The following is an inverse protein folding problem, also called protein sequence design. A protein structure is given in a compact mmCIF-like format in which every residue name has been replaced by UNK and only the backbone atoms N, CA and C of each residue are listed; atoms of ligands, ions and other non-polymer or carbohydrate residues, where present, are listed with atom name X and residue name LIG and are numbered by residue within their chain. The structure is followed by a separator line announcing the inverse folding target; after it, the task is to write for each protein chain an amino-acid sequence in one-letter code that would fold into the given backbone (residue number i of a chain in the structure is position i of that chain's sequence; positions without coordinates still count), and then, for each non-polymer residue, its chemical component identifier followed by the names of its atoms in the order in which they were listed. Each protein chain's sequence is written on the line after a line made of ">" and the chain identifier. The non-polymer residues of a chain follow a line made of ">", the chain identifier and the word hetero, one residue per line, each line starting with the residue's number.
data_IF_407677879081
#
_entry.id   IF_407677879081
#
_cell.length_a   1.000
_cell.length_b   1.000
_cell.length_c   1.000
_cell.angle_alpha   90.00
_cell.angle_beta   90.00
_cell.angle_gamma   90.00
#
_symmetry.space_group_name_H-M   'P 1'
#
loop_
_entity.id
_entity.type
_entity.pdbx_description
1 polymer ?
#
# COMPACT_ATOMS: atom_id res chain seq x y z
N UNK A 1 -9.29 -6.73 -12.33
CA UNK A 1 -8.21 -6.07 -13.16
C UNK A 1 -7.90 -6.40 -14.37
N UNK A 2 -7.08 -5.77 -15.38
CA UNK A 2 -6.82 -6.25 -16.81
C UNK A 2 -5.73 -7.15 -17.26
N UNK A 3 -6.73 -7.72 -18.33
CA UNK A 3 -5.91 -9.13 -18.60
C UNK A 3 -5.05 -8.74 -19.34
N UNK A 4 -3.68 -8.91 -19.76
CA UNK A 4 -2.14 -8.76 -20.40
C UNK A 4 -1.04 -8.95 -19.55
N UNK A 5 0.40 -9.06 -20.58
CA UNK A 5 1.48 -9.49 -20.02
C UNK A 5 2.01 -8.40 -19.10
N UNK A 6 1.55 -6.87 -19.44
CA UNK A 6 1.96 -6.03 -18.46
C UNK A 6 1.00 -6.43 -17.12
N UNK A 7 0.43 -7.00 -16.70
CA UNK A 7 -0.51 -7.82 -15.51
C UNK A 7 0.62 -7.78 -14.31
N UNK A 8 1.10 -8.64 -15.04
CA UNK A 8 2.26 -9.51 -13.67
C UNK A 8 3.09 -8.53 -13.29
N UNK A 9 3.56 -7.32 -13.92
CA UNK A 9 4.54 -6.00 -13.50
C UNK A 9 3.38 -5.28 -12.91
N UNK A 10 2.25 -4.80 -13.17
CA UNK A 10 1.35 -3.94 -12.24
C UNK A 10 1.10 -4.36 -11.08
N UNK A 11 0.71 -6.21 -11.32
CA UNK A 11 -0.02 -7.14 -9.83
C UNK A 11 0.70 -6.91 -8.94
N UNK A 12 2.42 -7.19 -9.05
CA UNK A 12 3.56 -7.35 -8.19
C UNK A 12 4.02 -5.89 -7.85
N UNK A 13 3.66 -4.90 -7.97
CA UNK A 13 3.47 -3.92 -7.62
C UNK A 13 2.60 -3.01 -6.52
N UNK A 14 1.35 -3.98 -7.19
CA UNK A 14 0.12 -3.64 -6.44
C UNK A 14 0.37 -4.28 -5.41
N UNK A 15 0.09 -5.83 -5.65
CA UNK A 15 0.22 -6.96 -4.27
C UNK A 15 1.38 -6.48 -3.03
N UNK A 16 2.67 -5.84 -3.29
CA UNK A 16 3.44 -6.15 -2.80
C UNK A 16 3.32 -4.36 -1.24
N UNK A 17 2.13 -3.98 -1.19
CA UNK A 17 1.88 -3.38 -0.54
C UNK A 17 0.32 -3.61 -0.07
N UNK A 18 -0.26 -4.93 -0.75
CA UNK A 18 -1.27 -4.94 0.00
C UNK A 18 -1.68 -5.93 1.13
N UNK A 19 -2.75 -5.39 1.90
CA UNK A 19 -2.68 -6.03 3.16
C UNK A 19 -3.58 -7.18 3.42
N UNK A 20 -4.38 -7.46 1.89
CA UNK A 20 -5.29 -8.67 1.51
C UNK A 20 -5.76 -8.57 0.39
N UNK A 21 -5.31 -9.82 0.10
CA UNK A 21 -5.83 -10.33 -1.43
C UNK A 21 -7.51 -10.50 -1.68
N UNK A 22 -8.22 -9.86 -2.71
CA UNK A 22 -9.78 -10.78 -3.00
C UNK A 22 -9.70 -11.18 -4.28
N UNK A 23 -9.58 -12.64 -4.28
CA UNK A 23 -9.88 -13.62 -5.08
C UNK A 23 -11.23 -13.91 -5.63
N UNK A 24 -11.70 -13.16 -7.01
CA UNK A 24 -13.23 -13.68 -7.69
C UNK A 24 -12.77 -14.73 -8.66
N UNK A 25 -13.67 -15.78 -8.11
CA UNK A 25 -14.00 -16.45 -9.40
C UNK A 25 -15.33 -16.94 -9.31
N UNK A 26 -15.58 -17.42 -10.87
CA UNK A 26 -17.25 -17.38 -11.57
C UNK A 26 -17.51 -18.65 -11.09
N UNK A 27 -18.82 -18.34 -11.31
CA UNK A 27 -19.53 -20.02 -10.78
C UNK A 27 -19.94 -20.60 -12.37
N UNK A 28 -20.24 -19.89 -13.14
CA UNK A 28 -20.81 -20.35 -14.20
C UNK A 28 -20.29 -21.46 -14.67
N UNK A 29 -21.20 -23.03 -15.54
CA UNK A 29 -20.22 -24.13 -15.42
C UNK A 29 -19.20 -24.25 -16.28
N UNK A 30 -19.01 -23.56 -17.85
CA UNK A 30 -17.88 -23.32 -18.40
C UNK A 30 -17.09 -22.01 -18.12
N UNK A 31 -17.63 -21.50 -17.12
CA UNK A 31 -16.40 -20.16 -16.42
C UNK A 31 -15.52 -20.58 -15.52
N UNK A 32 -15.51 -21.49 -14.79
CA UNK A 32 -15.38 -22.31 -13.15
C UNK A 32 -13.89 -23.41 -13.88
N UNK A 33 -14.50 -24.21 -14.51
CA UNK A 33 -13.54 -25.29 -15.27
C UNK A 33 -13.05 -24.59 -15.95
N UNK A 34 -12.93 -23.87 -16.80
CA UNK A 34 -12.27 -22.55 -17.37
C UNK A 34 -10.91 -21.64 -16.76
N UNK A 35 -11.53 -21.13 -15.30
CA UNK A 35 -10.90 -20.79 -14.42
C UNK A 35 -9.77 -21.21 -13.49
N UNK A 36 -10.60 -22.51 -13.26
CA UNK A 36 -9.45 -23.60 -12.21
C UNK A 36 -8.50 -24.66 -13.37
N UNK A 37 -8.47 -24.40 -15.25
CA UNK A 37 -7.23 -25.24 -15.96
C UNK A 37 -6.32 -24.85 -15.77
N UNK A 38 -5.28 -25.78 -15.86
CA UNK A 38 -3.42 -25.97 -15.56
C UNK A 38 -2.87 -24.68 -15.84
N UNK A 39 -3.53 -23.69 -16.88
CA UNK A 39 -2.71 -22.44 -17.42
C UNK A 39 -3.51 -21.34 -16.74
N UNK A 40 -4.56 -21.13 -15.67
CA UNK A 40 -4.65 -19.93 -16.23
C UNK A 40 -4.44 -19.06 -14.67
N UNK A 41 -4.83 -17.90 -14.73
CA UNK A 41 -4.64 -16.64 -13.92
C UNK A 41 -5.19 -16.78 -12.80
N UNK A 42 -6.94 -16.81 -12.48
CA UNK A 42 -6.75 -17.29 -10.85
C UNK A 42 -5.55 -18.12 -10.24
N UNK A 43 -4.95 -19.16 -10.41
CA UNK A 43 -4.26 -20.27 -9.98
C UNK A 43 -2.47 -19.02 -9.49
N UNK A 44 -2.86 -18.59 -10.92
CA UNK A 44 -1.20 -17.81 -10.44
C UNK A 44 -1.36 -16.11 -9.59
N UNK A 45 -2.60 -15.76 -9.64
CA UNK A 45 -2.75 -14.05 -8.50
C UNK A 45 -2.67 -14.99 -7.07
N UNK A 46 -3.45 -16.29 -7.36
CA UNK A 46 -3.14 -16.74 -5.98
C UNK A 46 -1.87 -16.85 -4.83
N UNK A 47 -1.18 -17.74 -6.30
CA UNK A 47 0.22 -17.89 -5.67
C UNK A 47 1.08 -16.82 -5.74
N UNK A 48 1.26 -15.98 -6.69
CA UNK A 48 1.87 -14.76 -6.40
C UNK A 48 1.26 -13.77 -5.32
N UNK A 49 0.23 -13.54 -4.46
CA UNK A 49 -0.49 -12.83 -3.72
C UNK A 49 0.21 -13.46 -2.73
N UNK A 50 0.40 -14.98 -2.44
CA UNK A 50 1.00 -15.58 -1.49
C UNK A 50 2.46 -15.37 -1.65
N UNK A 51 3.33 -15.70 -2.52
CA UNK A 51 4.58 -15.29 -2.83
C UNK A 51 5.23 -13.75 -2.21
N UNK A 52 4.22 -12.85 -2.43
CA UNK A 52 4.43 -11.27 -2.25
C UNK A 52 4.31 -10.60 -0.59
N UNK A 53 4.19 -12.22 0.45
CA UNK A 53 3.50 -11.95 1.56
C UNK A 53 2.32 -11.60 2.20
N UNK A 54 1.29 -11.36 0.90
CA UNK A 54 -0.16 -11.09 1.77
C UNK A 54 -0.65 -12.16 1.75
N UNK A 55 -1.06 -12.49 3.29
CA UNK A 55 -1.07 -13.56 4.35
C UNK A 55 -2.84 -13.54 4.27
N UNK A 56 -3.47 -12.81 4.02
CA UNK A 56 -5.33 -12.37 3.95
C UNK A 56 -5.29 -12.53 2.23
N UNK A 57 -6.62 -13.58 2.75
CA UNK A 57 -7.39 -14.14 1.48
C UNK A 57 -8.77 -13.70 1.48
N UNK A 58 -9.35 -13.58 0.53
CA UNK A 58 -10.72 -13.48 0.88
C UNK A 58 -11.02 -13.91 -0.67
N UNK A 59 -12.25 -14.96 -0.71
CA UNK A 59 -12.49 -15.79 -2.16
C UNK A 59 -14.30 -15.12 -2.24
N UNK A 60 -14.05 -14.49 -3.18
CA UNK A 60 -15.72 -13.87 -4.02
C UNK A 60 -16.09 -15.02 -4.93
N UNK A 61 -16.74 -15.70 -4.80
CA UNK A 61 -17.40 -16.71 -5.70
C UNK A 61 -18.62 -15.76 -6.38
N UNK A 62 -18.33 -15.48 -7.73
CA UNK A 62 -19.15 -14.42 -8.77
C UNK A 62 -20.08 -15.08 -9.57
N UNK A 63 -21.53 -14.86 -9.83
CA UNK A 63 -22.24 -14.91 -10.96
C UNK A 63 -23.12 -16.02 -10.69
N UNK A 64 -23.42 -16.05 -9.33
CA UNK A 64 -23.93 -17.49 -8.61
C UNK A 64 -25.77 -17.51 -9.76
N UNK A 65 -26.11 -16.21 -10.00
CA UNK A 65 -27.67 -15.89 -10.74
C UNK A 65 -27.01 -16.69 -12.00
N UNK A 66 -26.21 -17.07 -12.59
CA UNK A 66 -26.23 -17.30 -13.91
C UNK A 66 -25.46 -19.15 -13.91
N UNK A 67 -25.69 -19.56 -12.74
CA UNK A 67 -25.51 -21.20 -12.53
C UNK A 67 -27.33 -21.95 -12.96
N UNK A 68 -27.09 -23.22 -13.10
CA UNK A 68 -28.01 -23.48 -13.79
C UNK A 68 -28.50 -25.13 -12.97
N UNK A 69 -29.93 -24.82 -11.83
CA UNK A 69 -30.80 -23.42 -11.63
C UNK A 69 -29.68 -22.61 -10.85
N UNK A 70 -30.28 -21.27 -10.57
CA UNK A 70 -29.41 -20.16 -10.44
C UNK A 70 -29.52 -20.15 -9.02
N UNK A 71 -28.40 -19.71 -8.49
CA UNK A 71 -27.80 -20.02 -6.77
C UNK A 71 -27.70 -21.12 -6.41
N UNK A 72 -27.82 -21.78 -7.43
CA UNK A 72 -27.10 -23.89 -6.82
C UNK A 72 -26.62 -23.82 -5.52
N UNK A 73 -26.58 -24.71 -4.36
CA UNK A 73 -26.14 -24.51 -3.24
C UNK A 73 -25.02 -26.06 -3.39
N UNK A 74 -25.39 -26.78 -4.68
CA UNK A 74 -24.22 -28.18 -4.69
C UNK A 74 -23.19 -27.54 -5.63
N UNK A 75 -23.60 -26.35 -6.40
CA UNK A 75 -22.54 -25.87 -7.38
C UNK A 75 -21.56 -24.75 -6.20
N UNK A 76 -21.99 -24.06 -5.29
CA UNK A 76 -21.11 -23.07 -4.37
C UNK A 76 -20.36 -24.05 -3.57
N UNK A 77 -20.49 -25.29 -2.92
CA UNK A 77 -20.26 -26.41 -2.05
C UNK A 77 -18.89 -27.27 -2.84
N UNK A 78 -19.42 -27.19 -4.43
CA UNK A 78 -18.48 -27.72 -5.00
C UNK A 78 -16.77 -26.74 -5.41
N UNK A 79 -17.07 -25.67 -5.51
CA UNK A 79 -16.27 -24.68 -5.96
C UNK A 79 -15.64 -24.34 -4.21
N UNK A 80 -16.24 -24.15 -3.67
CA UNK A 80 -15.53 -23.69 -2.20
C UNK A 80 -14.62 -24.95 -1.72
N UNK A 81 -15.06 -26.33 -2.35
CA UNK A 81 -14.23 -27.64 -2.15
C UNK A 81 -12.97 -27.58 -2.79
N UNK A 82 -13.10 -27.59 -4.16
CA UNK A 82 -11.61 -27.26 -5.14
C UNK A 82 -11.03 -25.87 -4.78
N UNK A 83 -11.83 -25.07 -4.80
CA UNK A 83 -10.56 -23.84 -3.85
C UNK A 83 -10.16 -24.13 -2.98
N UNK A 84 -10.66 -24.39 -2.02
CA UNK A 84 -10.11 -24.96 -0.60
C UNK A 84 -8.56 -26.04 -0.88
N UNK A 85 -8.77 -27.01 -1.81
CA UNK A 85 -7.94 -27.49 -1.82
C UNK A 85 -6.52 -26.72 -2.76
N UNK A 86 -6.84 -26.07 -3.50
CA UNK A 86 -5.96 -25.17 -4.19
C UNK A 86 -5.13 -24.40 -2.78
N UNK A 87 -6.05 -23.53 -2.71
CA UNK A 87 -5.37 -22.62 -1.75
C UNK A 87 -4.70 -23.11 -0.28
N UNK A 88 -4.77 -24.42 0.33
CA UNK A 88 -4.16 -25.65 1.11
C UNK A 88 -3.23 -25.73 0.18
N UNK A 89 -2.51 -25.67 -1.11
CA UNK A 89 -1.46 -26.06 -1.97
C UNK A 89 -0.55 -25.26 -1.90
N UNK A 90 -1.37 -24.01 -2.08
CA UNK A 90 -0.22 -22.83 -2.13
C UNK A 90 0.36 -22.18 -0.39
N UNK A 91 -0.57 -22.34 0.60
CA UNK A 91 0.08 -22.48 1.92
C UNK A 91 -1.24 -21.72 2.51
N UNK A 92 -2.33 -20.89 1.99
CA UNK A 92 -2.89 -20.41 3.37
C UNK A 92 -3.67 -21.69 3.75
N UNK A 93 -4.25 -21.02 4.71
CA UNK A 93 -4.82 -21.72 6.10
C UNK A 93 -6.24 -21.35 5.44
N UNK A 94 -6.60 -22.65 5.39
CA UNK A 94 -8.77 -22.60 4.80
C UNK A 94 -9.56 -21.96 6.02
N UNK A 95 -9.23 -21.98 6.84
CA UNK A 95 -10.06 -21.62 7.94
C UNK A 95 -9.65 -19.93 8.04
N UNK A 96 -8.93 -19.66 7.67
CA UNK A 96 -8.75 -17.94 7.91
C UNK A 96 -9.31 -17.67 6.54
N UNK A 97 -9.47 -17.93 5.61
CA UNK A 97 -10.61 -17.39 4.37
C UNK A 97 -11.46 -17.22 4.50
N UNK A 98 -11.94 -16.27 4.16
CA UNK A 98 -13.88 -15.95 3.49
C UNK A 98 -14.73 -16.48 2.54
N UNK A 99 -15.26 -17.47 2.26
CA UNK A 99 -16.25 -17.83 1.04
C UNK A 99 -17.08 -17.05 1.13
N UNK A 100 -17.07 -15.72 0.01
CA UNK A 100 -18.64 -15.14 0.17
C UNK A 100 -18.97 -15.61 -1.21
N UNK A 101 -20.37 -15.41 -1.40
CA UNK A 101 -21.38 -15.62 -2.14
C UNK A 101 -21.45 -14.46 -2.89
N UNK A 102 -21.39 -13.97 -4.12
CA UNK A 102 -21.78 -12.67 -4.25
C UNK A 102 -21.78 -12.60 -5.84
N UNK A 103 -23.29 -11.82 -6.20
CA UNK A 103 -24.10 -11.21 -7.80
C UNK A 103 -23.60 -10.07 -7.83
N UNK A 104 -22.68 -9.21 -8.75
CA UNK A 104 -22.39 -7.99 -8.70
C UNK A 104 -23.49 -7.19 -9.85
N UNK A 105 -24.50 -7.99 -10.42
CA UNK A 105 -25.13 -7.97 -11.08
C UNK A 105 -26.04 -7.02 -10.88
N UNK A 106 -26.63 -7.80 -9.70
CA UNK A 106 -27.97 -8.11 -8.51
C UNK A 106 -27.49 -7.10 -7.60
N UNK A 107 -26.48 -6.88 -7.15
CA UNK A 107 -25.70 -6.55 -6.16
C UNK A 107 -26.10 -7.57 -4.52
N UNK A 108 -26.25 -8.93 -4.76
CA UNK A 108 -26.46 -9.69 -4.00
C UNK A 108 -25.59 -10.20 -2.90
N UNK A 109 -25.46 -9.97 -1.54
CA UNK A 109 -24.53 -10.07 -0.79
C UNK A 109 -22.92 -8.80 -0.86
N UNK A 110 -23.50 -8.18 -1.76
CA UNK A 110 -22.29 -7.08 -2.13
C UNK A 110 -21.91 -6.57 -0.45
N UNK A 111 -23.31 -5.61 -0.39
CA UNK A 111 -23.37 -4.60 0.66
C UNK A 111 -24.15 -5.18 1.92
N UNK A 112 -25.65 -5.53 1.09
CA UNK A 112 -26.71 -6.25 2.31
C UNK A 112 -27.12 -8.00 1.66
N UNK A 113 -27.61 -8.34 2.82
CA UNK A 113 -27.74 -10.22 2.56
C UNK A 113 -29.04 -10.01 1.44
N UNK A 114 -28.58 -11.20 0.47
CA UNK A 114 -29.67 -11.26 -0.12
C UNK A 114 -30.80 -12.38 -0.30
N UNK A 115 -32.25 -11.75 -0.44
CA UNK A 115 -33.05 -12.90 0.14
C UNK A 115 -33.37 -14.29 -1.16
N UNK A 116 -32.37 -14.18 -2.11
CA UNK A 116 -32.36 -14.99 -3.10
C UNK A 116 -31.92 -15.93 -2.24
N UNK A 117 -30.74 -16.36 -1.68
CA UNK A 117 -30.00 -17.07 -0.74
C UNK A 117 -30.15 -17.59 0.10
N UNK A 118 -31.78 -17.34 0.85
CA UNK A 118 -32.34 -18.19 1.99
C UNK A 118 -31.23 -19.69 2.25
N UNK A 119 -30.35 -20.07 2.02
CA UNK A 119 -29.62 -21.41 2.71
C UNK A 119 -28.08 -20.82 2.86
N UNK A 120 -27.94 -19.78 2.67
CA UNK A 120 -25.99 -19.27 2.58
C UNK A 120 -26.68 -18.60 4.18
N UNK A 121 -25.65 -19.10 4.69
CA UNK A 121 -25.92 -19.25 6.97
C UNK A 121 -24.35 -18.03 6.64
N UNK A 122 -24.00 -17.57 5.72
CA UNK A 122 -22.59 -16.60 5.84
C UNK A 122 -21.51 -17.75 6.00
N UNK A 123 -20.58 -16.39 5.47
CA UNK A 123 -18.80 -16.91 5.72
C UNK A 123 -18.28 -17.21 7.69
N UNK A 124 -17.42 -17.67 7.78
CA UNK A 124 -17.01 -17.66 8.97
C UNK A 124 -15.61 -17.78 8.75
N UNK A 125 -14.47 -16.74 9.93
CA UNK A 125 -12.81 -17.33 9.69
C UNK A 125 -12.49 -16.87 11.37
N UNK A 126 -11.50 -18.41 10.75
CA UNK A 126 -11.03 -18.34 12.34
C UNK A 126 -9.62 -18.00 12.23
N UNK A 127 -9.84 -16.47 12.90
CA UNK A 127 -7.95 -15.96 13.22
C UNK A 127 -7.39 -16.36 14.58
N UNK A 128 -6.04 -16.52 14.95
CA UNK A 128 -5.36 -15.78 15.82
C UNK A 128 -6.15 -15.03 16.97
N UNK A 129 -6.51 -13.77 16.47
CA UNK A 129 -7.09 -12.84 17.29
C UNK A 129 -8.32 -12.58 17.16
N UNK A 130 -9.08 -13.90 17.05
CA UNK A 130 -10.88 -13.43 16.91
C UNK A 130 -11.71 -14.67 15.88
N UNK A 131 -12.47 -14.98 16.31
CA UNK A 131 -13.57 -15.65 14.98
C UNK A 131 -14.17 -14.55 14.66
N UNK A 132 -14.26 -14.19 13.21
CA UNK A 132 -15.62 -13.31 12.83
C UNK A 132 -16.44 -14.43 11.85
N UNK A 133 -17.55 -14.00 11.93
CA UNK A 133 -18.77 -14.43 10.88
C UNK A 133 -19.27 -13.38 10.45
N UNK A 134 -20.31 -13.75 9.37
CA UNK A 134 -21.02 -12.71 8.59
C UNK A 134 -21.37 -12.79 7.19
N UNK A 135 -22.47 -12.35 6.95
CA UNK A 135 -22.60 -12.86 4.83
C UNK A 135 -22.09 -11.99 3.93
N UNK A 136 -22.39 -10.65 4.33
CA UNK A 136 -21.55 -9.63 2.79
C UNK A 136 -20.16 -9.83 2.98
N UNK A 137 -19.74 -9.04 1.37
CA UNK A 137 -18.50 -8.93 1.31
C UNK A 137 -17.93 -7.87 2.16
N UNK A 138 -18.84 -6.79 2.08
CA UNK A 138 -18.78 -5.51 2.77
C UNK A 138 -18.07 -6.13 4.39
N UNK A 139 -18.79 -6.84 4.98
CA UNK A 139 -18.68 -7.37 6.09
C UNK A 139 -17.33 -8.77 6.08
N UNK A 140 -16.86 -8.66 5.58
CA UNK A 140 -15.59 -9.87 5.09
C UNK A 140 -14.49 -8.11 5.37
N UNK A 141 -14.07 -7.19 4.14
CA UNK A 141 -13.59 -6.17 4.22
C UNK A 141 -13.34 -5.43 5.40
N UNK A 142 -14.68 -4.95 6.22
CA UNK A 142 -14.27 -4.73 7.68
C UNK A 142 -13.06 -5.46 8.52
N UNK A 143 -13.83 -6.80 8.52
CA UNK A 143 -12.70 -7.97 9.88
C UNK A 143 -11.58 -8.01 8.65
N UNK A 144 -10.96 -7.30 7.97
CA UNK A 144 -9.71 -7.81 7.77
C UNK A 144 -8.87 -6.69 8.60
N UNK A 145 -7.97 -7.33 9.26
CA UNK A 145 -6.72 -7.23 10.08
C UNK A 145 -6.12 -6.10 9.62
N UNK A 146 -5.53 -5.25 10.30
CA UNK A 146 -4.65 -4.32 10.03
C UNK A 146 -3.27 -5.10 9.35
N UNK A 147 -2.10 -4.47 8.56
CA UNK A 147 -1.01 -5.34 8.67
C UNK A 147 -0.42 -5.47 9.69
N UNK A 148 0.33 -6.65 10.45
CA UNK A 148 0.90 -6.52 11.50
C UNK A 148 2.05 -5.65 11.85
N UNK A 149 2.26 -4.49 12.08
CA UNK A 149 3.49 -4.02 12.06
C UNK A 149 4.98 -4.82 12.80
N UNK A 150 6.23 -5.38 11.93
CA UNK A 150 7.24 -6.39 12.33
C UNK A 150 7.64 -5.42 13.43
N UNK A 151 7.20 -4.99 14.75
CA UNK A 151 7.90 -4.64 15.64
C UNK A 151 8.64 -5.26 16.84
N UNK A 152 8.44 -6.81 16.71
CA UNK A 152 8.74 -7.69 17.38
C UNK A 152 9.91 -8.83 16.82
N UNK A 153 10.46 -8.08 15.54
CA UNK A 153 11.33 -9.17 14.50
C UNK A 153 12.88 -8.34 15.67
N UNK A 154 13.66 -8.82 15.00
CA UNK A 154 15.14 -8.15 14.94
C UNK A 154 15.09 -6.62 14.30
N UNK A 155 15.79 -5.90 14.25
CA UNK A 155 15.61 -4.41 13.95
C UNK A 155 16.75 -4.88 12.31
N UNK A 156 16.06 -4.44 11.06
CA UNK A 156 16.43 -4.52 9.90
C UNK A 156 16.15 -3.28 8.95
N UNK A 157 17.35 -2.11 8.97
CA UNK A 157 17.12 -1.31 8.09
C UNK A 157 18.07 -1.50 7.25
N UNK A 158 17.88 -1.38 5.82
CA UNK A 158 18.78 -0.93 4.66
C UNK A 158 19.32 0.33 4.46
N UNK A 159 20.37 0.39 4.28
CA UNK A 159 20.68 1.35 4.03
C UNK A 159 20.93 1.80 2.77
N UNK A 160 20.30 3.74 2.32
CA UNK A 160 20.00 4.41 1.47
C UNK A 160 21.11 5.05 1.19
N UNK A 161 21.10 6.04 1.87
CA UNK A 161 22.94 6.70 1.81
C UNK A 161 23.43 6.88 2.86
N UNK A 162 24.27 7.54 2.98
CA UNK A 162 25.25 8.03 3.84
C UNK A 162 25.72 9.60 4.19
N UNK A 163 25.36 10.16 5.22
CA UNK A 163 25.77 11.37 4.77
C UNK A 163 27.14 11.67 6.13
N UNK A 164 28.25 12.74 5.77
CA UNK A 164 28.64 13.41 7.18
C UNK A 164 28.72 14.57 7.18
N UNK A 165 28.18 14.87 8.50
CA UNK A 165 27.76 16.52 8.90
C UNK A 165 28.27 16.94 9.87
N UNK A 166 29.37 17.92 9.72
CA UNK A 166 30.24 18.50 10.72
C UNK A 166 30.89 17.37 11.98
N UNK A 167 30.12 18.09 13.07
CA UNK A 167 30.43 17.49 14.66
C UNK A 167 29.88 16.00 14.90
N UNK A 168 28.83 16.20 13.90
CA UNK A 168 28.29 14.36 13.81
C UNK A 168 28.77 13.78 12.80
N UNK A 169 29.70 13.20 13.07
CA UNK A 169 30.69 12.10 12.68
C UNK A 169 29.90 11.46 11.04
N UNK A 170 28.64 10.48 11.32
CA UNK A 170 28.04 9.61 10.41
C UNK A 170 26.87 9.77 10.78
N UNK A 171 26.02 9.81 9.53
CA UNK A 171 24.63 9.50 9.81
C UNK A 171 24.15 8.88 8.48
N UNK A 172 23.74 7.61 8.71
CA UNK A 172 22.93 6.46 7.97
C UNK A 172 21.70 6.75 7.80
N UNK A 173 21.36 7.03 6.24
CA UNK A 173 19.55 7.10 5.78
C UNK A 173 19.01 5.78 5.32
N UNK A 174 17.76 5.18 5.50
CA UNK A 174 17.27 4.39 5.35
C UNK A 174 16.20 4.07 5.41
N UNK A 175 15.22 3.27 5.79
CA UNK A 175 13.79 2.82 5.81
C UNK A 175 14.22 1.46 6.68
N UNK A 176 13.64 1.64 8.14
CA UNK A 176 13.30 0.71 9.36
C UNK A 176 12.62 -0.48 8.48
N UNK A 177 12.16 -1.49 8.02
CA UNK A 177 12.12 -2.44 7.56
C UNK A 177 11.04 -3.40 8.88
N UNK A 178 11.80 -3.52 9.51
CA UNK A 178 11.57 -4.53 10.92
C UNK A 178 12.42 -4.04 12.17
N UNK A 179 11.28 -4.11 13.21
CA UNK A 179 11.53 -4.39 14.54
C UNK A 179 11.64 -2.98 14.94
N UNK A 180 12.38 -2.57 16.44
CA UNK A 180 12.31 -0.56 16.68
C UNK A 180 13.62 -0.07 16.91
N UNK A 181 13.90 0.86 16.59
CA UNK A 181 15.42 1.19 16.18
C UNK A 181 15.02 2.25 17.79
N UNK A 182 16.04 2.76 18.56
CA UNK A 182 15.38 3.54 19.50
C UNK A 182 16.91 4.10 19.78
N UNK A 183 16.70 5.22 20.37
CA UNK A 183 18.40 5.93 20.68
C UNK A 183 19.06 5.04 21.75
N UNK A 184 20.10 5.04 22.18
CA UNK A 184 21.73 4.08 22.93
C UNK A 184 21.14 2.39 22.33
N UNK A 185 20.49 1.93 21.49
CA UNK A 185 20.42 0.68 20.90
C UNK A 185 22.08 0.49 20.29
N UNK A 186 22.38 -0.96 20.87
CA UNK A 186 24.16 -1.12 19.82
C UNK A 186 23.47 -1.62 18.48
N UNK A 187 23.94 -1.22 17.31
CA UNK A 187 23.21 -1.76 16.21
C UNK A 187 25.02 -2.25 15.56
N UNK A 188 24.90 -3.51 14.51
CA UNK A 188 25.59 -4.03 13.64
C UNK A 188 25.07 -3.75 12.41
N UNK A 189 26.35 -3.12 11.52
CA UNK A 189 26.18 -2.95 9.82
C UNK A 189 27.10 -4.45 9.24
N UNK A 190 26.03 -4.85 8.85
CA UNK A 190 26.45 -6.25 7.96
C UNK A 190 26.73 -5.71 6.36
N UNK A 191 27.89 -5.86 5.36
CA UNK A 191 28.52 -7.22 5.79
C UNK A 191 29.90 -7.16 6.46
N UNK A 192 29.97 -6.29 6.66
CA UNK A 192 31.29 -5.85 7.65
C UNK A 192 31.49 -6.28 9.34
N UNK A 193 30.17 -5.94 9.68
CA UNK A 193 30.33 -6.31 11.25
C UNK A 193 30.51 -5.42 11.57
N UNK A 194 30.61 -4.45 11.52
CA UNK A 194 30.73 -2.63 11.92
C UNK A 194 30.08 -2.84 13.10
N UNK A 195 29.86 -2.81 14.75
CA UNK A 195 28.89 -2.29 15.89
C UNK A 195 29.35 -1.21 16.43
N UNK A 196 27.94 -0.05 16.71
CA UNK A 196 28.14 1.36 17.44
C UNK A 196 26.65 1.52 17.70
N UNK A 197 26.72 2.24 18.76
CA UNK A 197 25.60 2.97 19.24
C UNK A 197 24.86 3.98 18.57
N UNK A 198 23.60 4.00 18.70
CA UNK A 198 22.55 5.14 17.64
C UNK A 198 22.65 6.20 18.51
N UNK A 199 22.84 7.19 18.56
CA UNK A 199 23.20 8.15 19.26
C UNK A 199 21.79 9.43 19.51
N UNK A 200 21.56 9.78 18.17
CA UNK A 200 19.91 10.13 17.63
C UNK A 200 19.04 9.42 17.11
N UNK A 201 18.18 9.64 16.66
CA UNK A 201 16.73 9.52 15.30
C UNK A 201 16.34 10.54 15.21
N UNK A 202 16.31 10.51 13.73
CA UNK A 202 15.52 11.89 13.31
C UNK A 202 15.00 11.38 12.28
N UNK A 203 13.56 12.34 12.20
CA UNK A 203 12.92 12.61 11.21
C UNK A 203 12.43 14.07 10.69
N UNK A 204 12.64 14.01 9.70
CA UNK A 204 12.31 15.46 8.86
C UNK A 204 12.75 16.89 10.13
N UNK A 205 14.30 16.32 10.69
CA UNK A 205 14.73 17.24 11.57
C UNK A 205 13.82 17.47 13.10
N UNK A 206 12.88 16.45 13.12
CA UNK A 206 12.92 16.30 14.66
C UNK A 206 13.08 14.90 15.53
N UNK A 207 13.79 14.91 16.50
CA UNK A 207 14.16 13.87 17.39
C UNK A 207 13.01 12.69 17.66
N UNK A 208 13.57 11.67 17.32
CA UNK A 208 12.37 10.40 18.24
C UNK A 208 13.10 9.47 19.50
N UNK A 209 12.37 9.21 19.69
CA UNK A 209 12.38 8.31 20.95
C UNK A 209 12.34 7.24 20.51
N UNK A 210 12.05 6.56 19.57
CA UNK A 210 11.78 5.49 18.59
C UNK A 210 11.14 5.61 16.85
N UNK A 211 12.18 4.82 16.27
CA UNK A 211 11.72 4.40 14.83
C UNK A 211 10.86 3.04 14.45
N UNK A 212 9.72 3.44 14.23
CA UNK A 212 8.59 1.77 13.64
C UNK A 212 9.06 1.37 12.27
N UNK A 213 9.19 0.22 11.86
CA UNK A 213 8.66 -0.59 10.82
C UNK A 213 7.44 0.39 9.70
N UNK A 214 8.25 0.69 8.38
CA UNK A 214 7.66 2.17 7.59
C UNK A 214 7.56 3.34 8.13
N UNK A 215 8.20 3.71 9.51
CA UNK A 215 8.60 4.99 8.90
C UNK A 215 9.59 5.36 8.90
N UNK A 216 9.59 6.46 7.12
CA UNK A 216 10.44 6.60 7.00
C UNK A 216 10.55 8.74 6.89
N UNK A 217 11.92 8.41 7.19
CA UNK A 217 12.52 10.41 6.88
C UNK A 217 12.06 11.02 5.38
N UNK A 218 11.44 9.91 4.56
CA UNK A 218 11.82 10.25 3.45
C UNK A 218 10.72 9.58 2.64
N UNK A 219 8.93 10.58 2.60
CA UNK A 219 8.63 10.42 1.64
C UNK A 219 8.96 11.38 0.48
N UNK A 220 10.53 11.48 0.14
CA UNK A 220 10.46 12.38 -1.10
C UNK A 220 10.00 12.30 -2.46
N UNK A 221 8.65 13.12 -2.37
CA UNK A 221 7.79 12.80 -3.88
C UNK A 221 8.55 13.54 -5.07
N UNK A 222 8.49 12.57 -5.87
CA UNK A 222 9.16 13.02 -7.41
C UNK A 222 9.00 14.50 -8.34
N UNK A 223 9.47 15.98 -8.16
CA UNK A 223 9.33 16.66 -8.81
C UNK A 223 9.53 16.79 -10.48
N UNK A 224 8.33 17.04 -11.35
CA UNK A 224 8.51 17.25 -12.65
C UNK A 224 8.46 18.32 -12.52
N UNK A 225 9.87 18.81 -13.23
CA UNK A 225 9.76 20.30 -13.38
C UNK A 225 10.37 20.56 -14.80
N UNK A 226 9.97 20.73 -16.16
CA UNK A 226 10.00 20.38 -17.56
C UNK A 226 10.56 19.03 -17.99
N UNK A 227 12.23 18.62 -17.87
CA UNK A 227 13.01 17.74 -18.84
C UNK A 227 13.01 16.70 -17.44
N UNK A 228 13.18 17.54 -16.01
CA UNK A 228 14.33 17.27 -14.84
C UNK A 228 13.01 16.51 -14.50
N UNK A 229 13.33 15.08 -13.91
CA UNK A 229 12.64 13.92 -12.94
C UNK A 229 13.42 13.63 -11.91
N UNK A 230 13.12 14.61 -10.63
CA UNK A 230 14.25 14.52 -9.14
C UNK A 230 13.18 14.59 -8.10
N UNK A 231 13.76 13.69 -7.22
CA UNK A 231 13.19 13.58 -6.07
C UNK A 231 13.50 14.47 -5.13
N UNK A 232 12.05 15.73 -4.70
CA UNK A 232 12.24 16.36 -3.72
C UNK A 232 12.27 16.49 -2.63
N UNK A 233 12.59 16.96 -1.01
CA UNK A 233 12.18 16.85 -0.12
C UNK A 233 11.55 18.10 0.48
N UNK A 234 10.20 18.13 1.12
CA UNK A 234 9.49 19.50 1.39
C UNK A 234 10.62 20.06 2.84
N UNK A 235 11.27 20.50 2.73
CA UNK A 235 12.04 20.98 3.88
C UNK A 235 11.35 21.78 5.00
N UNK A 236 10.53 22.83 4.53
CA UNK A 236 9.72 23.60 5.45
C UNK A 236 8.06 23.62 4.49
N UNK A 237 7.27 23.98 5.42
CA UNK A 237 5.66 24.14 5.17
C UNK A 237 6.22 25.89 5.26
N UNK A 238 6.32 26.75 4.82
CA UNK A 238 6.07 27.84 5.25
C UNK A 238 4.86 28.72 5.89
N UNK A 239 3.87 28.39 4.95
CA UNK A 239 2.89 29.07 4.95
C UNK A 239 1.32 28.49 4.26
N UNK A 240 -0.04 28.21 5.25
CA UNK A 240 -0.83 27.75 4.41
C UNK A 240 -1.91 29.15 3.73
N UNK A 241 -2.23 28.91 2.62
CA UNK A 241 -2.81 30.03 1.72
C UNK A 241 -4.58 29.61 1.15
N UNK A 242 -5.06 30.81 1.25
CA UNK A 242 -6.80 30.04 0.76
C UNK A 242 -6.46 30.15 -0.54
N UNK A 243 -6.79 29.23 -1.09
CA UNK A 243 -6.82 28.64 -2.70
C UNK A 243 -7.27 29.82 -3.60
N UNK A 244 -8.42 30.62 -3.34
CA UNK A 244 -9.03 31.49 -4.15
C UNK A 244 -8.49 33.07 -4.09
N UNK A 245 -7.87 33.45 -2.81
CA UNK A 245 -7.57 34.73 -2.55
C UNK A 245 -5.91 34.55 -2.39
N UNK A 246 -5.48 33.92 -2.08
CA UNK A 246 -3.72 33.80 -1.92
C UNK A 246 -3.55 34.29 -0.24
N UNK A 247 -4.39 34.70 0.40
CA UNK A 247 -4.23 34.96 1.53
C UNK A 247 -3.90 33.94 2.38
N UNK A 248 -2.83 34.28 3.14
CA UNK A 248 -2.44 33.85 4.16
C UNK A 248 -3.67 33.12 5.87
N UNK A 249 -3.40 31.63 5.88
CA UNK A 249 -4.54 31.34 6.47
C UNK A 249 -3.84 30.78 7.63
N UNK A 250 -2.47 30.10 7.85
CA UNK A 250 -1.82 29.97 8.64
C UNK A 250 -0.41 29.76 8.55
N UNK A 251 0.63 30.05 9.52
CA UNK A 251 1.73 30.11 9.35
C UNK A 251 2.44 28.34 9.65
N UNK A 252 3.21 27.87 8.80
CA UNK A 252 4.09 26.74 9.75
C UNK A 252 3.46 25.84 10.06
N UNK A 253 2.00 24.87 8.96
CA UNK A 253 1.25 24.33 9.31
C UNK A 253 1.88 23.29 9.48
N UNK A 254 0.92 22.18 10.22
CA UNK A 254 1.73 20.71 10.67
C UNK A 254 1.82 20.01 9.39
N UNK A 255 0.60 19.77 8.74
CA UNK A 255 0.56 19.19 7.74
C UNK A 255 -0.52 19.90 6.39
N UNK A 256 -0.25 18.99 5.47
CA UNK A 256 -1.44 19.61 4.28
C UNK A 256 -2.28 18.42 3.75
N UNK A 257 -3.46 19.17 3.58
CA UNK A 257 -4.63 17.94 3.04
C UNK A 257 -5.06 18.50 2.04
N UNK A 258 -5.86 17.74 0.91
CA UNK A 258 -6.16 17.78 -0.51
C UNK A 258 -7.01 18.93 -0.28
N UNK A 259 -6.65 19.28 -1.42
CA UNK A 259 -7.15 21.06 -1.63
C UNK A 259 -6.66 22.32 -0.70
N UNK A 260 -5.64 21.88 -0.25
CA UNK A 260 -5.15 23.16 0.81
C UNK A 260 -4.73 23.79 -0.45
N UNK A 261 -3.91 25.32 -0.42
CA UNK A 261 -2.42 25.29 -1.12
C UNK A 261 -1.40 26.01 0.11
N UNK A 262 -0.26 26.36 -0.40
CA UNK A 262 0.70 26.17 0.21
C UNK A 262 1.69 26.87 -0.26
N UNK A 263 2.80 27.52 0.69
CA UNK A 263 3.93 28.31 0.48
C UNK A 263 5.58 27.05 1.26
N UNK A 264 5.96 26.39 0.31
CA UNK A 264 7.03 25.26 0.53
C UNK A 264 8.11 25.34 0.27
N UNK A 265 9.05 25.08 1.05
CA UNK A 265 10.55 25.21 0.54
C UNK A 265 10.82 23.79 0.61
N UNK A 266 11.53 23.85 -0.66
CA UNK A 266 11.88 22.26 -1.29
C UNK A 266 13.16 22.21 -1.82
N UNK A 267 13.56 20.88 -1.31
CA UNK A 267 15.33 20.96 -1.55
C UNK A 267 15.12 19.00 -2.47
N UNK A 268 16.32 20.03 -3.82
CA UNK A 268 16.01 18.64 -4.48
C UNK A 268 17.68 17.85 -3.64
N UNK A 269 16.86 16.50 -4.42
CA UNK A 269 18.01 15.24 -3.87
C UNK A 269 19.24 15.09 -4.97
N UNK A 270 18.91 15.79 -5.96
CA UNK A 270 20.11 16.05 -6.93
C UNK A 270 20.06 17.08 -7.59
N UNK A 271 21.37 17.73 -8.20
CA UNK A 271 21.78 18.72 -9.14
C UNK A 271 19.91 18.98 -9.57
N UNK A 272 19.60 20.22 -9.40
CA UNK A 272 18.39 20.45 -10.52
C UNK A 272 18.26 21.89 -11.05
N UNK A 273 18.63 22.26 -12.55
CA UNK A 273 17.85 23.61 -12.81
C UNK A 273 16.69 23.86 -12.90
N UNK A 274 16.14 24.88 -11.94
CA UNK A 274 15.31 25.60 -12.27
C UNK A 274 15.16 26.92 -12.06
N UNK A 275 14.16 27.50 -12.28
CA UNK A 275 14.38 29.00 -12.23
C UNK A 275 12.64 29.97 -11.59
N UNK A 276 12.95 30.68 -11.15
CA UNK A 276 11.46 31.17 -10.73
C UNK A 276 10.22 31.33 -11.78
N UNK A 277 9.40 31.25 -11.55
CA UNK A 277 8.07 31.74 -12.39
C UNK A 277 8.04 32.39 -13.42
N UNK A 278 8.22 34.05 -12.08
CA UNK A 278 8.57 35.15 -12.86
C UNK A 278 9.40 35.51 -13.67
N UNK A 279 10.63 34.88 -13.58
CA UNK A 279 11.48 35.36 -14.59
C UNK A 279 11.35 34.14 -15.58
N UNK A 280 10.92 33.19 -15.86
CA UNK A 280 10.75 31.96 -16.75
C UNK A 280 9.56 31.16 -16.34
N UNK A 281 8.76 31.33 -17.77
CA UNK A 281 7.80 30.32 -17.49
C UNK A 281 7.82 29.10 -17.00
N UNK A 282 9.26 28.16 -16.96
CA UNK A 282 9.90 27.23 -16.70
C UNK A 282 9.80 26.84 -15.29
N UNK A 283 8.96 27.91 -14.59
CA UNK A 283 9.09 27.80 -13.04
C UNK A 283 7.80 27.17 -12.84
N UNK A 284 7.44 26.14 -13.36
CA UNK A 284 6.08 25.05 -13.02
C UNK A 284 6.65 23.67 -13.31
N UNK A 285 5.76 23.17 -11.76
CA UNK A 285 5.92 21.97 -11.71
C UNK A 285 4.84 20.80 -11.36
N UNK A 286 5.06 19.80 -11.59
CA UNK A 286 3.94 18.58 -10.49
C UNK A 286 4.92 17.63 -10.01
N UNK A 287 4.14 17.67 -8.83
CA UNK A 287 4.51 16.58 -7.30
C UNK A 287 3.85 15.32 -7.85
N UNK A 288 4.84 14.22 -7.78
CA UNK A 288 4.32 12.76 -8.35
C UNK A 288 4.54 11.70 -6.76
N UNK A 289 3.80 11.08 -6.15
CA UNK A 289 4.10 10.09 -5.51
C UNK A 289 3.14 9.03 -6.15
N UNK A 290 4.08 8.24 -5.79
CA UNK A 290 3.24 6.56 -6.55
C UNK A 290 2.46 6.35 -7.71
N UNK A 291 3.04 7.15 -8.79
CA UNK A 291 2.66 7.75 -9.99
C UNK A 291 1.23 8.17 -10.62
N UNK A 292 0.92 8.84 -8.93
CA UNK A 292 0.14 9.75 -8.76
C UNK A 292 0.45 11.37 -9.00
N UNK A 293 -0.54 12.18 -9.35
CA UNK A 293 -0.17 13.38 -9.08
C UNK A 293 -0.63 13.97 -7.93
N UNK A 294 0.16 14.29 -6.78
CA UNK A 294 -0.51 14.67 -5.70
C UNK A 294 -0.45 16.12 -5.66
N UNK A 295 0.26 17.00 -5.65
CA UNK A 295 -0.13 18.67 -5.94
C UNK A 295 0.61 19.15 -7.31
N UNK A 296 0.71 20.14 -7.54
CA UNK A 296 1.06 21.55 -8.60
C UNK A 296 1.47 22.06 -7.81
N UNK A 297 2.71 23.45 -8.55
CA UNK A 297 3.05 24.08 -7.67
C UNK A 297 3.82 25.23 -8.94
N UNK A 298 4.05 26.10 -8.65
CA UNK A 298 5.12 26.93 -9.44
C UNK A 298 5.85 27.60 -8.07
N UNK A 299 7.22 27.77 -8.70
CA UNK A 299 8.07 28.15 -7.89
C UNK A 299 8.47 29.61 -7.46
N UNK A 300 8.50 30.26 -6.60
CA UNK A 300 8.33 31.65 -5.90
C UNK A 300 10.01 32.37 -6.02
N UNK A 301 10.78 31.05 -6.00
CA UNK A 301 12.60 31.61 -5.99
C UNK A 301 13.18 30.69 -5.66
N UNK A 302 14.46 30.74 -6.28
CA UNK A 302 15.50 29.93 -6.03
C UNK A 302 16.58 30.39 -5.97
N UNK A 303 17.14 29.51 -4.62
CA UNK A 303 18.53 30.17 -3.79
C UNK A 303 19.84 29.52 -4.83
N UNK A 304 20.39 30.00 -5.27
CA UNK A 304 21.70 29.50 -6.67
C UNK A 304 22.63 29.37 -6.10
N UNK A 305 23.12 28.22 -5.31
CA UNK A 305 24.74 28.10 -4.91
C UNK A 305 25.26 27.75 -5.85
#
# INVERSE_FOLDING_TARGET
>A
MPQGTDFIKNMIMGTSRANCAVLIVTAGVSEFEASMSKNRQTQEHALLAYTLGVKQLIVGVYKMDSTEPPYTQKKYKEIVKEVTTYIKKIGYHPNTVAFVLISGWNGDNMLDPSANIPWFKGWKVTRKAGNTNGTTLLQVLDCILPPTCPTGKPVYRPLQDMYKIGDISTVPVGRVETGVLKPSMVVTFTPFNVTTEVKSIEIHNEALSGALPGTTSNHAPVLNCHTAHIACNFAELKEKLDRRSDKKLEDGPKFLKSSDSAIVDMVPGKSMCVESFSDYPLGRFAVRDMRQTVAVGVIKAVDKN
#
